data_IF_768414584374
#
_entry.id   IF_768414584374
#
_cell.length_a   1.000
_cell.length_b   1.000
_cell.length_c   1.000
_cell.angle_alpha   90.00
_cell.angle_beta   90.00
_cell.angle_gamma   90.00
#
_symmetry.space_group_name_H-M   'P 1'
#
loop_
_entity.id
_entity.type
_entity.pdbx_description
1 polymer ?
#
# COMPACT_ATOMS: atom_id res chain seq x y z
N UNK A 1 16.39 -14.68 -2.37
CA UNK A 1 16.60 -13.39 -0.77
C UNK A 1 15.47 -12.70 -1.66
N UNK A 2 14.38 -11.77 -1.10
CA UNK A 2 13.43 -10.83 -1.98
C UNK A 2 14.05 -9.77 -1.44
N UNK A 3 14.24 -8.43 -2.33
CA UNK A 3 14.34 -7.31 -1.64
C UNK A 3 12.97 -6.43 -1.26
N UNK A 4 11.79 -6.99 -1.12
CA UNK A 4 10.56 -6.78 -0.50
C UNK A 4 9.64 -7.96 -0.97
N UNK A 5 8.89 -8.26 0.44
CA UNK A 5 7.94 -9.07 0.57
C UNK A 5 6.59 -8.52 1.01
N UNK A 6 5.62 -8.61 0.39
CA UNK A 6 3.78 -8.13 1.04
C UNK A 6 3.19 -9.22 1.02
N UNK A 7 2.41 -8.90 2.13
CA UNK A 7 1.10 -10.09 2.61
C UNK A 7 -0.13 -8.88 2.74
N UNK A 8 -1.12 -9.64 1.70
CA UNK A 8 -2.16 -9.09 1.63
C UNK A 8 -3.47 -9.55 0.64
N UNK A 9 -4.40 -8.53 0.87
CA UNK A 9 -5.40 -9.36 -0.07
C UNK A 9 -5.36 -8.45 -1.20
N UNK A 10 -5.81 -9.01 -2.73
CA UNK A 10 -5.89 -8.28 -3.54
C UNK A 10 -7.55 -8.77 -3.89
N UNK A 11 -7.68 -7.78 -4.67
CA UNK A 11 -9.74 -8.07 -5.19
C UNK A 11 -9.95 -7.39 -6.83
N UNK A 12 -10.73 -8.25 -7.88
CA UNK A 12 -11.08 -7.55 -8.67
C UNK A 12 -11.56 -6.29 -8.57
N UNK A 13 -11.50 -5.03 -9.41
CA UNK A 13 -12.48 -4.02 -9.39
C UNK A 13 -12.84 -3.59 -10.78
N UNK A 14 -13.63 -3.32 -10.37
CA UNK A 14 -14.89 -3.02 -11.68
C UNK A 14 -15.20 -1.90 -11.73
N UNK A 15 -15.04 -1.03 -12.90
CA UNK A 15 -15.12 0.10 -13.06
C UNK A 15 -16.07 0.43 -14.49
N UNK A 16 -17.27 1.74 -14.51
CA UNK A 16 -17.52 1.96 -15.45
C UNK A 16 -16.38 3.06 -16.74
N UNK A 17 -16.55 2.94 -17.70
CA UNK A 17 -15.29 3.58 -18.63
C UNK A 17 -16.35 5.17 -18.35
N UNK A 18 -15.29 5.80 -18.74
CA UNK A 18 -15.44 7.66 -18.84
C UNK A 18 -16.52 8.33 -17.78
N UNK A 19 -16.35 8.43 -16.98
CA UNK A 19 -16.74 8.69 -15.55
C UNK A 19 -18.74 8.47 -15.44
N UNK A 20 -19.23 7.42 -16.69
CA UNK A 20 -20.02 6.79 -16.59
C UNK A 20 -20.91 6.58 -14.87
N UNK A 21 -22.15 6.34 -14.45
CA UNK A 21 -22.44 5.52 -13.27
C UNK A 21 -22.61 4.55 -13.67
N UNK A 22 -22.68 3.73 -12.39
CA UNK A 22 -22.41 2.15 -12.57
C UNK A 22 -24.13 1.53 -13.05
N UNK A 23 -24.88 2.75 -12.65
CA UNK A 23 -26.46 1.94 -12.79
C UNK A 23 -26.97 2.79 -14.38
N UNK A 24 -25.74 2.94 -14.93
CA UNK A 24 -26.44 3.64 -16.72
C UNK A 24 -25.25 2.33 -17.28
N UNK A 25 -24.04 2.44 -16.63
CA UNK A 25 -22.92 1.35 -17.52
C UNK A 25 -23.10 0.22 -18.14
N UNK A 26 -23.13 0.31 -19.81
CA UNK A 26 -23.93 -1.33 -19.83
C UNK A 26 -22.39 -2.51 -19.83
N UNK A 27 -21.48 -2.03 -19.67
CA UNK A 27 -19.77 -2.46 -19.27
C UNK A 27 -19.08 -2.11 -18.24
N UNK A 28 -18.72 -3.29 -17.53
CA UNK A 28 -17.62 -2.47 -16.62
C UNK A 28 -16.30 -2.87 -17.07
N UNK A 29 -14.95 -1.93 -17.05
CA UNK A 29 -13.36 -2.80 -17.03
C UNK A 29 -12.95 -2.93 -16.07
N UNK A 30 -12.23 -4.58 -15.72
CA UNK A 30 -11.66 -5.02 -15.17
C UNK A 30 -10.22 -5.26 -15.02
N UNK A 31 -9.80 -4.70 -13.24
CA UNK A 31 -8.85 -4.43 -12.90
C UNK A 31 -8.33 -5.23 -11.79
N UNK A 32 -7.37 -5.02 -11.43
CA UNK A 32 -6.85 -5.88 -10.12
C UNK A 32 -6.45 -4.64 -9.00
N UNK A 33 -6.12 -4.53 -7.86
CA UNK A 33 -6.53 -3.77 -6.86
C UNK A 33 -6.23 -4.33 -5.64
N UNK A 34 -4.98 -3.29 -4.49
CA UNK A 34 -5.08 -4.26 -3.30
C UNK A 34 -3.92 -3.64 -2.73
N UNK A 35 -3.95 -2.96 -1.41
CA UNK A 35 -2.68 -1.96 -0.67
C UNK A 35 -1.89 -2.77 -1.08
N UNK A 36 -1.40 -4.10 -0.73
CA UNK A 36 -0.03 -4.80 -0.63
C UNK A 36 0.42 -5.31 -1.68
N UNK A 37 -0.63 -5.49 -2.75
CA UNK A 37 -0.67 -5.98 -4.25
C UNK A 37 0.08 -4.97 -4.83
N UNK A 38 -0.41 -3.62 -4.69
CA UNK A 38 0.15 -2.55 -4.94
C UNK A 38 1.16 -2.09 -4.94
N UNK A 39 1.93 -2.21 -3.94
CA UNK A 39 3.23 -1.90 -3.65
C UNK A 39 4.59 -3.06 -3.87
N UNK A 40 3.85 -4.54 -4.01
CA UNK A 40 4.51 -5.45 -4.57
C UNK A 40 5.09 -4.98 -6.23
N UNK A 41 3.75 -5.08 -6.82
CA UNK A 41 4.04 -4.36 -8.47
C UNK A 41 4.35 -3.27 -8.64
N UNK A 42 4.44 -2.36 -7.72
CA UNK A 42 4.63 -0.82 -8.21
C UNK A 42 6.67 -1.02 -8.10
N UNK A 43 7.22 -1.97 -6.76
CA UNK A 43 8.25 -2.45 -6.29
C UNK A 43 9.32 -2.97 -7.21
N UNK A 44 7.85 -4.25 -8.01
CA UNK A 44 8.83 -4.79 -9.04
C UNK A 44 8.79 -3.97 -10.54
N UNK A 45 8.27 -3.48 -10.73
CA UNK A 45 8.64 -2.18 -12.23
C UNK A 45 9.54 -1.55 -11.66
N UNK A 46 9.97 -0.81 -11.03
CA UNK A 46 10.67 -0.63 -10.75
C UNK A 46 12.23 -1.11 -10.25
N UNK A 47 12.16 -2.53 -10.47
CA UNK A 47 13.28 -3.38 -10.58
C UNK A 47 13.56 -4.13 -9.36
N UNK A 48 12.73 -4.12 -8.30
CA UNK A 48 13.18 -4.39 -6.81
C UNK A 48 12.57 -5.95 -7.10
N UNK A 49 13.56 -7.23 -6.43
CA UNK A 49 13.04 -8.67 -6.99
C UNK A 49 11.83 -8.90 -5.30
N UNK A 50 11.07 -8.82 -5.67
CA UNK A 50 9.35 -8.78 -4.83
C UNK A 50 8.45 -9.95 -5.15
N UNK A 51 7.95 -10.30 -3.92
CA UNK A 51 7.08 -11.68 -3.72
C UNK A 51 5.95 -10.62 -2.82
N UNK A 52 4.82 -11.57 -3.00
CA UNK A 52 3.56 -11.09 -2.30
C UNK A 52 2.57 -12.37 -2.03
N UNK A 53 2.56 -12.41 -0.36
CA UNK A 53 1.88 -13.63 -0.09
C UNK A 53 0.43 -13.53 0.20
N UNK A 54 -0.69 -14.16 0.26
CA UNK A 54 -1.84 -14.11 0.07
C UNK A 54 -2.50 -15.34 0.28
N UNK A 55 -4.09 -15.45 0.08
CA UNK A 55 -4.66 -16.77 -0.25
C UNK A 55 -6.05 -16.20 -1.61
N UNK A 56 -5.82 -17.17 -2.68
CA UNK A 56 -6.74 -16.83 -3.52
C UNK A 56 -7.24 -18.23 -4.01
N UNK A 57 -8.72 -17.99 -4.51
CA UNK A 57 -9.39 -19.02 -5.27
C UNK A 57 -8.44 -19.84 -6.19
N UNK A 58 -8.70 -21.06 -6.11
CA UNK A 58 -7.97 -22.02 -7.49
C UNK A 58 -9.16 -21.96 -8.45
N UNK A 59 -9.39 -20.88 -9.30
CA UNK A 59 -10.59 -20.75 -10.07
C UNK A 59 -9.86 -19.53 -10.94
N UNK A 60 -10.63 -19.08 -12.47
CA UNK A 60 -10.26 -18.33 -13.48
C UNK A 60 -9.84 -16.76 -12.71
N UNK A 61 -10.68 -16.53 -11.52
CA UNK A 61 -10.49 -15.11 -10.79
C UNK A 61 -9.45 -14.80 -10.28
N UNK A 62 -9.26 -16.07 -9.15
CA UNK A 62 -7.80 -16.14 -8.68
C UNK A 62 -6.51 -16.34 -10.00
N UNK A 63 -6.37 -16.57 -10.80
CA UNK A 63 -5.64 -17.33 -10.93
C UNK A 63 -5.46 -15.30 -12.48
N UNK A 64 -6.21 -14.72 -12.70
CA UNK A 64 -6.85 -13.56 -13.12
C UNK A 64 -5.71 -12.53 -12.39
N UNK A 65 -5.68 -12.77 -10.96
CA UNK A 65 -5.31 -11.79 -9.80
C UNK A 65 -3.86 -12.31 -10.15
N UNK A 66 -3.25 -13.49 -10.01
CA UNK A 66 -1.89 -14.33 -9.97
C UNK A 66 -1.42 -13.74 -11.04
N UNK A 67 -2.10 -13.95 -12.33
CA UNK A 67 -1.16 -13.91 -13.85
C UNK A 67 -0.92 -12.11 -13.36
N UNK A 68 -2.10 -10.88 -13.17
CA UNK A 68 -1.37 -9.90 -13.55
C UNK A 68 -0.03 -9.50 -12.40
N UNK A 69 -0.02 -10.15 -11.23
CA UNK A 69 1.01 -9.65 -10.20
C UNK A 69 2.24 -10.26 -11.17
N UNK A 70 2.53 -11.38 -11.66
CA UNK A 70 3.41 -11.79 -12.52
C UNK A 70 3.78 -11.14 -13.58
N UNK A 71 2.96 -10.34 -14.32
CA UNK A 71 2.91 -10.03 -15.35
C UNK A 71 4.02 -8.52 -15.37
N UNK A 72 3.69 -8.08 -13.37
CA UNK A 72 4.53 -7.25 -12.86
C UNK A 72 5.87 -7.47 -12.65
N UNK A 73 5.92 -8.74 -12.39
CA UNK A 73 7.05 -9.28 -11.95
C UNK A 73 7.25 -9.78 -10.21
N UNK A 74 6.33 -9.90 -10.13
CA UNK A 74 6.30 -10.19 -8.56
C UNK A 74 6.07 -11.76 -8.64
N UNK A 75 6.57 -12.26 -7.93
CA UNK A 75 6.60 -13.80 -7.24
C UNK A 75 5.58 -14.17 -6.69
N UNK A 76 4.49 -14.70 -7.45
CA UNK A 76 3.46 -15.43 -6.32
C UNK A 76 3.23 -16.65 -6.36
N UNK A 77 4.40 -17.43 -6.13
CA UNK A 77 4.58 -18.84 -5.14
C UNK A 77 4.18 -18.99 -3.73
N UNK A 78 4.38 -18.19 -3.49
CA UNK A 78 3.41 -17.98 -2.07
C UNK A 78 2.10 -17.65 -1.61
N UNK A 79 1.61 -17.73 -3.08
CA UNK A 79 -0.27 -17.95 -2.69
C UNK A 79 -0.23 -19.32 -2.30
N UNK A 80 -1.31 -18.90 -1.24
CA UNK A 80 -1.93 -20.34 -1.04
C UNK A 80 -3.40 -20.45 -2.01
N UNK A 81 -3.84 -21.66 -2.24
CA UNK A 81 -4.94 -21.53 -3.11
C UNK A 81 -5.93 -22.22 -2.69
N UNK A 82 -7.27 -21.98 -3.22
CA UNK A 82 -8.65 -22.70 -2.11
C UNK A 82 -9.59 -22.73 -3.34
N UNK A 83 -10.08 -23.73 -2.90
CA UNK A 83 -11.13 -24.09 -3.83
C UNK A 83 -12.33 -23.73 -3.06
N UNK A 84 -12.60 -23.57 -1.55
CA UNK A 84 -13.57 -23.61 -0.94
C UNK A 84 -14.51 -21.90 -0.50
N UNK A 85 -13.84 -21.65 -1.45
CA UNK A 85 -13.90 -19.54 -0.94
C UNK A 85 -14.57 -18.77 -1.95
N UNK A 86 -13.81 -17.53 -1.78
CA UNK A 86 -14.61 -16.57 -2.95
C UNK A 86 -13.59 -15.26 -3.01
N UNK A 87 -13.42 -15.09 -4.10
CA UNK A 87 -12.07 -13.66 -4.35
C UNK A 87 -13.37 -12.86 -3.78
N UNK A 88 -12.71 -11.17 -3.33
CA UNK A 88 -12.84 -10.23 -3.08
C UNK A 88 -12.86 -9.00 -4.49
N UNK A 89 -14.51 -8.61 -4.34
CA UNK A 89 -14.42 -7.45 -5.47
C UNK A 89 -14.80 -6.45 -4.90
N UNK A 90 -14.71 -5.03 -5.83
CA UNK A 90 -15.40 -3.87 -5.60
C UNK A 90 -15.41 -3.16 -6.93
N UNK A 91 -16.50 -2.14 -6.76
CA UNK A 91 -16.72 -1.40 -7.64
C UNK A 91 -16.36 0.31 -7.61
N UNK A 92 -15.56 0.75 -8.47
CA UNK A 92 -15.29 2.07 -8.41
C UNK A 92 -15.66 2.72 -9.74
N UNK A 93 -17.26 3.78 -8.92
CA UNK A 93 -17.51 4.56 -9.78
C UNK A 93 -16.82 5.95 -9.91
N UNK A 94 -15.92 6.50 -10.66
CA UNK A 94 -14.94 7.38 -10.80
C UNK A 94 -16.10 8.58 -11.10
N UNK A 95 -16.12 9.82 -10.50
CA UNK A 95 -16.53 11.11 -10.07
C UNK A 95 -16.06 11.90 -10.62
N UNK A 96 -15.71 13.00 -11.54
CA UNK A 96 -15.58 14.52 -11.53
C UNK A 96 -16.16 15.44 -10.63
N UNK A 97 -14.80 16.07 -10.45
CA UNK A 97 -16.04 17.64 -9.17
C UNK A 97 -16.95 17.66 -10.09
N UNK A 98 -17.96 18.03 -9.53
CA UNK A 98 -18.34 17.88 -8.23
C UNK A 98 -18.74 16.95 -7.65
N UNK A 99 -18.76 15.87 -8.35
CA UNK A 99 -19.95 14.66 -7.76
C UNK A 99 -18.78 13.92 -6.32
N UNK A 100 -17.37 13.85 -6.78
CA UNK A 100 -16.82 12.54 -6.18
C UNK A 100 -16.88 11.01 -6.85
N UNK A 101 -15.63 10.55 -6.40
CA UNK A 101 -15.44 8.98 -6.77
C UNK A 101 -16.30 7.90 -5.17
N UNK A 102 -17.33 6.72 -6.27
CA UNK A 102 -17.25 6.23 -5.00
C UNK A 102 -16.84 4.97 -5.06
N UNK A 103 -16.56 4.26 -4.15
CA UNK A 103 -16.43 2.85 -3.92
C UNK A 103 -17.68 1.77 -2.76
N UNK A 104 -17.78 0.95 -3.61
CA UNK A 104 -18.37 -0.15 -2.93
C UNK A 104 -17.71 -1.59 -3.08
N UNK A 105 -17.62 -2.23 -1.54
CA UNK A 105 -17.07 -3.16 -1.43
C UNK A 105 -17.90 -4.54 -1.02
N UNK A 106 -17.51 -5.08 -2.12
CA UNK A 106 -17.99 -6.80 -1.79
C UNK A 106 -16.40 -7.62 -1.28
N UNK A 107 -16.19 -7.41 -0.14
CA UNK A 107 -15.15 -8.37 -0.01
C UNK A 107 -15.42 -9.36 1.38
N UNK A 108 -16.26 -9.26 2.10
CA UNK A 108 -16.75 -10.42 3.06
C UNK A 108 -16.63 -11.69 2.82
N UNK A 109 -15.99 -12.61 3.83
CA UNK A 109 -15.57 -14.53 3.67
C UNK A 109 -14.99 -14.06 2.33
N UNK A 110 -13.77 -13.38 1.91
CA UNK A 110 -13.10 -13.22 1.04
C UNK A 110 -11.96 -14.37 1.25
N UNK A 111 -11.42 -15.26 -0.05
CA UNK A 111 -10.40 -16.30 0.42
C UNK A 111 -8.83 -15.83 1.39
N UNK A 112 -8.77 -14.16 0.93
CA UNK A 112 -7.65 -13.62 1.56
C UNK A 112 -8.28 -13.62 3.22
N UNK A 113 -9.25 -12.94 3.74
CA UNK A 113 -10.03 -12.54 4.85
C UNK A 113 -9.58 -14.29 5.70
N UNK A 114 -9.67 -15.34 5.29
CA UNK A 114 -10.04 -16.36 5.93
C UNK A 114 -8.09 -16.69 5.78
N UNK A 115 -7.06 -16.26 5.65
CA UNK A 115 -5.81 -16.53 5.77
C UNK A 115 -5.36 -16.66 7.41
N UNK A 116 -4.87 -18.19 7.33
CA UNK A 116 -4.72 -18.72 9.07
C UNK A 116 -3.24 -19.16 8.77
N UNK A 117 -2.36 -19.09 10.39
CA UNK A 117 -1.09 -18.82 10.35
C UNK A 117 -0.18 -20.49 9.55
N UNK A 118 -1.28 -21.46 10.02
CA UNK A 118 -0.44 -22.60 10.18
C UNK A 118 -0.85 -23.02 8.23
N UNK A 119 -1.40 -22.24 7.27
CA UNK A 119 -1.40 -22.05 5.99
C UNK A 119 -0.23 -21.36 4.93
N UNK A 120 0.69 -20.68 6.36
CA UNK A 120 2.00 -20.12 5.41
C UNK A 120 3.25 -20.61 6.18
N UNK A 121 4.75 -20.39 5.43
CA UNK A 121 5.61 -20.13 5.38
C UNK A 121 5.86 -18.67 6.06
N UNK A 122 6.58 -18.80 7.14
CA UNK A 122 6.90 -17.63 7.79
C UNK A 122 8.16 -17.52 7.79
N UNK A 123 9.05 -18.44 7.06
CA UNK A 123 10.40 -18.44 6.85
C UNK A 123 10.74 -17.28 5.62
N UNK A 124 9.86 -17.36 5.03
CA UNK A 124 10.00 -16.45 3.68
C UNK A 124 10.03 -14.78 3.98
N UNK A 125 9.30 -14.45 5.29
CA UNK A 125 9.81 -13.40 5.72
C UNK A 125 11.06 -12.85 6.32
N UNK A 126 11.78 -14.33 6.98
CA UNK A 126 12.91 -14.07 7.65
C UNK A 126 13.76 -13.79 5.98
N UNK A 127 13.43 -14.39 5.34
CA UNK A 127 14.67 -14.52 3.91
C UNK A 127 14.53 -13.36 2.76
N UNK A 128 14.04 -12.44 3.21
CA UNK A 128 13.66 -10.92 2.96
C UNK A 128 14.55 -9.71 3.21
N UNK A 129 14.80 -8.66 2.76
CA UNK A 129 15.71 -7.48 3.20
C UNK A 129 14.61 -6.76 3.73
N UNK A 130 13.47 -6.76 3.34
CA UNK A 130 12.42 -5.69 3.68
C UNK A 130 11.45 -6.51 3.66
N UNK A 131 9.95 -6.35 4.78
CA UNK A 131 8.77 -6.49 4.34
C UNK A 131 7.67 -5.34 4.56
N UNK A 132 6.51 -5.04 3.58
CA UNK A 132 5.72 -4.38 3.82
C UNK A 132 4.24 -4.79 4.30
N UNK A 133 3.57 -4.23 5.63
CA UNK A 133 2.69 -4.62 6.03
C UNK A 133 1.19 -3.52 6.01
N UNK A 134 0.06 -3.85 5.91
CA UNK A 134 -0.73 -2.43 6.01
C UNK A 134 -2.13 -2.82 7.04
N UNK A 135 -2.63 -1.89 7.76
CA UNK A 135 -3.35 -2.37 8.71
C UNK A 135 -5.04 -2.68 8.02
N UNK A 136 -5.02 -2.84 6.45
CA UNK A 136 -6.01 -3.54 6.10
C UNK A 136 -6.10 -5.25 6.00
N UNK A 137 -5.13 -5.42 6.43
CA UNK A 137 -4.89 -7.19 6.12
C UNK A 137 -5.60 -7.50 7.76
N UNK A 138 -5.09 -7.01 9.17
CA UNK A 138 -5.59 -7.16 10.21
C UNK A 138 -6.85 -7.27 10.14
N UNK A 139 -7.33 -6.28 9.75
CA UNK A 139 -8.92 -5.78 9.93
C UNK A 139 -9.66 -6.30 8.93
N UNK A 140 -9.56 -7.45 8.59
CA UNK A 140 -9.98 -8.78 7.83
C UNK A 140 -10.55 -9.81 8.40
N UNK A 141 -9.89 -10.03 9.52
CA UNK A 141 -10.23 -11.50 10.46
C UNK A 141 -8.98 -11.48 11.47
N UNK A 142 -9.49 -11.86 12.57
CA UNK A 142 -8.63 -12.57 13.92
C UNK A 142 -7.68 -13.14 12.87
N UNK A 143 -7.93 -14.49 11.97
CA UNK A 143 -6.90 -15.34 11.42
C UNK A 143 -5.63 -14.32 11.11
N UNK A 144 -5.95 -13.11 10.15
CA UNK A 144 -5.71 -12.17 9.66
C UNK A 144 -4.43 -11.39 9.87
N UNK A 145 -5.06 -11.21 11.10
CA UNK A 145 -4.14 -10.11 12.22
C UNK A 145 -2.83 -11.26 12.98
N UNK A 146 -3.23 -12.47 13.37
CA UNK A 146 -2.24 -13.30 13.45
C UNK A 146 -1.20 -13.40 12.81
N UNK A 147 -1.52 -13.86 11.25
CA UNK A 147 -0.76 -13.88 10.27
C UNK A 147 0.01 -12.67 10.24
N UNK A 148 -0.85 -11.51 9.88
CA UNK A 148 0.17 -9.86 10.01
C UNK A 148 1.54 -10.36 10.84
N UNK A 149 0.47 -10.67 12.04
CA UNK A 149 1.89 -10.13 13.33
C UNK A 149 2.65 -11.31 13.19
N UNK A 150 2.24 -12.52 13.11
CA UNK A 150 3.48 -13.78 13.15
C UNK A 150 4.23 -13.13 11.82
N UNK A 151 4.05 -12.71 10.48
CA UNK A 151 4.93 -12.30 9.43
C UNK A 151 5.80 -11.19 9.73
N UNK A 152 5.34 -10.14 10.52
CA UNK A 152 6.15 -8.81 11.53
C UNK A 152 7.11 -9.36 12.34
N UNK A 153 7.06 -10.73 13.40
CA UNK A 153 7.83 -10.53 14.11
C UNK A 153 8.90 -11.83 13.52
N UNK A 154 8.69 -12.75 12.17
CA UNK A 154 9.47 -13.65 11.66
C UNK A 154 10.31 -12.33 11.07
N UNK A 155 9.91 -11.54 10.26
CA UNK A 155 10.73 -10.35 9.73
C UNK A 155 11.99 -9.45 10.79
N UNK A 156 11.45 -9.10 11.93
CA UNK A 156 12.20 -8.75 13.07
C UNK A 156 13.43 -9.94 13.40
N UNK A 157 13.23 -10.81 13.46
CA UNK A 157 13.98 -12.09 14.42
C UNK A 157 15.17 -12.26 13.75
N UNK A 158 14.70 -11.99 11.70
CA UNK A 158 16.06 -11.96 11.27
C UNK A 158 16.47 -10.28 10.96
N UNK A 159 16.21 -9.39 11.37
CA UNK A 159 16.86 -8.46 11.02
C UNK A 159 16.54 -7.64 9.80
N UNK A 160 15.38 -7.95 9.21
CA UNK A 160 14.84 -7.42 8.11
C UNK A 160 13.85 -5.88 8.14
N UNK A 161 14.27 -5.17 7.31
CA UNK A 161 13.52 -4.19 7.36
C UNK A 161 12.15 -4.01 7.50
N UNK A 162 11.20 -3.21 8.55
CA UNK A 162 10.01 -3.67 8.17
C UNK A 162 8.92 -2.52 8.28
N UNK A 163 8.47 -2.22 7.26
CA UNK A 163 6.91 -1.35 7.44
C UNK A 163 5.76 -1.22 7.32
N UNK A 164 5.12 -0.21 7.66
CA UNK A 164 3.79 -0.41 8.43
C UNK A 164 2.98 0.50 7.65
N UNK A 165 1.83 0.39 7.18
CA UNK A 165 1.27 1.87 6.43
C UNK A 165 -0.39 1.50 7.19
N UNK A 166 -0.65 2.46 8.60
CA UNK A 166 -2.31 2.22 9.18
C UNK A 166 -3.01 1.87 8.11
N UNK A 167 -3.20 2.70 6.95
CA UNK A 167 -4.06 2.31 5.80
C UNK A 167 -6.02 2.54 6.18
N UNK A 168 -5.99 2.92 7.31
CA UNK A 168 -7.40 2.86 7.74
C UNK A 168 -8.86 2.53 7.26
N UNK A 169 -9.06 2.12 7.19
CA UNK A 169 -10.74 1.85 6.44
C UNK A 169 -11.96 1.78 7.34
N UNK A 170 -12.76 2.51 7.58
CA UNK A 170 -13.74 2.87 8.68
C UNK A 170 -15.01 1.90 8.16
N UNK A 171 -14.73 0.92 6.66
CA UNK A 171 -15.96 -0.02 6.54
C UNK A 171 -15.57 -1.46 7.25
N UNK A 172 -13.97 -1.75 7.65
CA UNK A 172 -13.97 -2.60 8.29
C UNK A 172 -13.75 -2.80 10.07
N UNK A 173 -14.02 -1.74 10.45
CA UNK A 173 -13.48 -1.18 11.98
C UNK A 173 -14.04 0.00 12.35
N UNK A 174 -14.44 0.12 13.77
CA UNK A 174 -14.28 1.25 14.27
C UNK A 174 -13.08 2.14 15.05
N UNK A 175 -12.89 3.36 14.70
CA UNK A 175 -11.30 4.50 14.97
C UNK A 175 -10.83 3.42 15.78
N UNK A 176 -11.34 3.29 17.35
CA UNK A 176 -10.84 2.63 18.51
C UNK A 176 -10.51 1.31 18.44
N UNK A 177 -11.29 0.87 17.88
CA UNK A 177 -10.81 -0.47 17.62
C UNK A 177 -9.32 -1.07 16.40
N UNK A 178 -9.54 0.10 15.43
CA UNK A 178 -8.68 0.13 14.35
C UNK A 178 -6.71 0.68 15.45
N UNK A 179 -7.05 1.78 16.26
CA UNK A 179 -5.65 2.24 17.09
C UNK A 179 -5.28 1.25 18.10
N UNK A 180 -6.37 0.88 18.72
CA UNK A 180 -6.17 -0.47 19.79
C UNK A 180 -5.17 -1.77 19.04
N UNK A 181 -5.84 -1.82 17.90
CA UNK A 181 -5.19 -3.30 16.92
C UNK A 181 -4.13 -2.77 16.33
N UNK A 182 -3.79 -1.94 16.01
CA UNK A 182 -2.98 -1.45 14.87
C UNK A 182 -1.19 -1.17 15.88
N UNK A 183 -1.63 -0.45 16.81
CA UNK A 183 -0.56 0.15 18.12
C UNK A 183 0.70 -0.47 17.93
N UNK A 184 0.57 -1.88 18.06
CA UNK A 184 1.71 -2.88 18.62
C UNK A 184 2.21 -3.00 17.35
N UNK A 185 1.63 -2.90 15.72
CA UNK A 185 2.01 -3.08 15.10
C UNK A 185 3.36 -2.19 14.09
N UNK A 186 2.65 -0.80 14.84
CA UNK A 186 3.22 0.66 14.62
C UNK A 186 4.67 0.72 15.43
N UNK A 187 4.36 -0.21 17.07
CA UNK A 187 5.41 0.35 17.93
C UNK A 187 6.44 -0.80 17.60
N UNK A 188 6.30 -1.97 16.70
CA UNK A 188 7.07 -3.10 16.09
C UNK A 188 7.53 -2.97 14.58
N UNK A 189 7.31 -1.84 14.05
CA UNK A 189 7.91 -2.03 12.90
C UNK A 189 9.06 -0.79 12.91
N UNK A 190 9.79 -0.45 11.45
CA UNK A 190 11.08 0.20 11.42
C UNK A 190 10.60 1.75 10.70
N UNK A 191 9.68 1.68 9.98
CA UNK A 191 8.76 2.59 9.40
C UNK A 191 7.21 2.44 9.46
N UNK A 192 6.68 3.94 9.89
CA UNK A 192 5.32 3.61 9.94
C UNK A 192 4.56 5.10 9.02
N UNK A 193 4.12 4.79 8.32
CA UNK A 193 3.18 5.57 7.36
C UNK A 193 1.76 5.45 7.98
N UNK A 194 1.74 6.98 7.65
CA UNK A 194 0.09 6.83 7.87
C UNK A 194 -0.48 8.30 7.10
N UNK A 195 -1.68 8.92 7.14
CA UNK A 195 -2.24 9.97 6.45
C UNK A 195 -2.91 10.62 7.70
N UNK A 196 -2.47 12.40 7.64
CA UNK A 196 -2.98 13.18 8.65
C UNK A 196 -4.00 13.04 9.32
N UNK A 197 -5.46 12.78 8.51
CA UNK A 197 -6.61 12.64 8.94
C UNK A 197 -6.71 11.12 10.04
N UNK A 198 -5.92 9.61 9.38
CA UNK A 198 -5.65 8.99 9.95
C UNK A 198 -4.98 8.68 11.29
N UNK A 199 -4.12 9.87 11.95
CA UNK A 199 -3.50 10.12 13.23
C UNK A 199 -4.18 10.92 13.75
N UNK A 200 -4.84 12.18 13.37
CA UNK A 200 -6.08 12.83 14.21
C UNK A 200 -7.17 11.90 14.74
N UNK A 201 -7.88 10.83 14.14
CA UNK A 201 -8.97 9.98 13.91
C UNK A 201 -8.83 8.59 14.91
N UNK A 202 -7.58 8.24 15.01
CA UNK A 202 -7.11 7.15 15.35
C UNK A 202 -6.65 7.12 16.53
N UNK A 203 -5.75 8.13 17.07
CA UNK A 203 -4.78 8.46 18.03
C UNK A 203 -4.75 10.06 18.59
N UNK A 204 -5.68 11.04 17.83
CA UNK A 204 -5.84 11.86 18.50
C UNK A 204 -4.90 13.39 18.51
N UNK A 205 -3.97 12.81 17.34
CA UNK A 205 -2.88 14.09 17.42
C UNK A 205 -3.27 14.85 16.32
N UNK A 206 -3.24 16.05 16.88
CA UNK A 206 -3.45 17.12 15.99
C UNK A 206 -3.11 18.39 16.12
N UNK A 207 -2.58 19.25 15.03
CA UNK A 207 -1.35 20.04 15.13
C UNK A 207 -0.85 20.59 13.51
N UNK A 208 0.26 21.14 13.35
CA UNK A 208 1.48 21.23 12.31
C UNK A 208 1.51 19.77 11.99
N UNK A 209 1.85 19.40 10.92
CA UNK A 209 2.79 17.80 10.40
C UNK A 209 3.86 17.80 11.41
N UNK A 210 5.01 18.14 11.90
CA UNK A 210 5.99 18.56 12.38
C UNK A 210 5.49 17.90 13.88
N UNK A 211 4.67 18.89 14.33
CA UNK A 211 4.30 18.19 15.96
C UNK A 211 3.70 16.80 16.08
N UNK A 212 2.75 16.19 14.92
CA UNK A 212 2.42 15.12 15.08
C UNK A 212 3.37 13.71 14.85
N UNK A 213 4.10 14.38 13.81
CA UNK A 213 5.29 13.17 14.00
C UNK A 213 6.02 13.12 14.86
N UNK A 214 6.21 14.47 15.74
CA UNK A 214 7.02 14.30 16.95
C UNK A 214 6.14 13.30 18.15
N UNK A 215 4.99 13.09 17.85
CA UNK A 215 3.67 13.00 18.98
C UNK A 215 3.85 11.23 18.58
N UNK A 216 3.63 11.09 17.71
CA UNK A 216 3.78 9.76 16.86
C UNK A 216 4.76 8.55 17.18
N UNK A 217 5.97 9.51 17.37
CA UNK A 217 7.53 8.62 17.80
C UNK A 217 7.40 8.64 18.95
N UNK A 218 6.93 9.86 19.91
CA UNK A 218 6.72 9.27 21.41
C UNK A 218 5.91 8.09 22.01
N UNK A 219 4.86 7.80 21.04
CA UNK A 219 3.83 6.49 21.11
C UNK A 219 4.69 5.67 20.75
N UNK A 220 4.91 5.74 19.44
CA UNK A 220 5.58 4.46 19.09
C UNK A 220 6.88 3.85 19.06
N UNK A 221 7.85 4.44 19.98
CA UNK A 221 9.02 4.33 19.96
C UNK A 221 10.03 5.45 18.79
N UNK A 222 11.28 5.05 19.29
CA UNK A 222 12.22 5.50 17.90
C UNK A 222 12.39 4.97 16.55
N UNK A 223 11.11 4.85 15.98
CA UNK A 223 11.00 4.81 14.24
C UNK A 223 11.09 5.88 13.55
N UNK A 224 11.02 5.55 11.96
CA UNK A 224 10.93 6.36 11.30
C UNK A 224 9.39 6.50 10.62
N UNK A 225 8.63 7.66 11.30
CA UNK A 225 7.46 8.17 11.29
C UNK A 225 6.99 9.03 9.35
N UNK A 226 6.37 8.81 9.25
CA UNK A 226 6.08 9.11 7.68
C UNK A 226 4.56 9.60 7.60
N UNK A 227 4.39 11.13 7.61
CA UNK A 227 2.52 11.21 7.60
C UNK A 227 2.43 12.06 6.31
N UNK A 228 1.20 11.06 5.78
CA UNK A 228 1.23 12.26 4.02
C UNK A 228 0.03 13.23 4.49
N UNK A 229 0.14 14.29 3.97
CA UNK A 229 -0.70 15.06 3.89
C UNK A 229 -1.62 15.72 2.67
N UNK A 230 -1.64 14.67 1.73
CA UNK A 230 -2.29 14.56 0.36
C UNK A 230 -1.71 15.54 -0.34
N UNK A 231 -2.24 16.61 -1.12
CA UNK A 231 -1.64 17.48 -2.10
C UNK A 231 -0.88 18.45 -0.97
N UNK A 232 -0.74 18.91 -0.13
CA UNK A 232 0.65 19.38 0.72
C UNK A 232 1.78 19.05 0.50
N UNK A 233 1.49 17.44 0.28
CA UNK A 233 3.18 16.73 0.36
C UNK A 233 2.87 15.48 1.18
N UNK A 234 4.47 15.63 2.30
CA UNK A 234 4.55 15.00 3.01
C UNK A 234 5.76 15.19 4.07
N UNK A 235 5.87 14.65 5.36
CA UNK A 235 6.81 14.80 6.23
C UNK A 235 7.17 13.47 6.52
N UNK A 236 8.27 13.66 7.45
CA UNK A 236 9.23 12.44 8.04
C UNK A 236 10.09 12.71 9.40
N UNK A 237 9.94 12.07 10.33
CA UNK A 237 11.03 11.72 11.87
C UNK A 237 11.81 10.74 11.21
N UNK A 238 13.27 11.10 10.93
CA UNK A 238 13.61 9.66 11.05
C UNK A 238 13.94 9.14 12.62
N UNK A 239 14.66 7.94 12.76
CA UNK A 239 14.62 7.44 14.11
C UNK A 239 15.72 8.19 15.09
N UNK A 240 16.36 8.76 14.64
CA UNK A 240 17.62 10.46 15.30
C UNK A 240 16.64 11.26 15.70
N UNK A 241 15.67 11.69 15.28
CA UNK A 241 14.30 12.92 15.48
C UNK A 241 14.81 13.99 14.18
N UNK A 242 15.22 13.35 13.59
CA UNK A 242 15.45 14.58 12.37
C UNK A 242 14.01 14.72 11.26
N UNK A 243 13.34 15.71 11.15
CA UNK A 243 12.72 16.37 10.57
C UNK A 243 12.64 16.72 9.19
N UNK A 244 11.92 15.88 8.04
CA UNK A 244 11.74 16.62 6.84
C UNK A 244 10.45 16.44 6.12
N UNK A 245 10.60 17.42 4.89
CA UNK A 245 9.50 17.77 4.68
C UNK A 245 9.91 17.44 2.96
N UNK A 246 8.80 17.21 2.00
CA UNK A 246 8.74 17.15 0.88
C UNK A 246 7.14 17.78 0.66
N UNK A 247 7.47 18.46 -0.46
CA UNK A 247 6.15 18.78 -1.51
C UNK A 247 5.86 17.97 -2.68
N UNK A 248 4.84 17.49 -2.81
CA UNK A 248 4.49 16.46 -4.14
C UNK A 248 4.31 17.34 -5.45
N UNK A 249 4.52 16.66 -6.10
CA UNK A 249 4.48 17.51 -7.63
C UNK A 249 2.58 17.64 -7.81
N UNK A 250 2.37 19.03 -8.48
CA UNK A 250 0.77 19.01 -9.38
C UNK A 250 0.78 18.52 -9.96
N UNK A 251 -0.44 17.56 -10.22
CA UNK A 251 -1.15 16.82 -10.79
C UNK A 251 -2.71 16.55 -11.12
N UNK A 252 -2.72 16.59 -12.25
CA UNK A 252 -5.01 16.35 -12.80
C UNK A 252 -4.95 14.69 -12.67
N UNK A 253 -5.66 14.59 -11.33
CA UNK A 253 -5.80 13.22 -10.96
C UNK A 253 -6.93 12.74 -12.06
N UNK A 254 -6.61 11.46 -12.42
CA UNK A 254 -7.49 10.68 -13.77
C UNK A 254 -8.26 9.95 -12.35
N UNK A 255 -7.18 9.11 -12.06
CA UNK A 255 -7.69 7.89 -11.06
C UNK A 255 -6.97 8.09 -9.57
N UNK A 256 -7.90 7.99 -8.28
CA UNK A 256 -6.66 8.53 -7.33
C UNK A 256 -6.87 7.41 -6.01
N UNK A 257 -7.06 6.50 -7.00
CA UNK A 257 -6.92 4.81 -5.72
C UNK A 257 -5.46 4.41 -6.41
N UNK A 258 -4.68 4.28 -5.24
CA UNK A 258 -3.62 3.30 -5.08
C UNK A 258 -2.25 4.56 -5.36
N UNK A 259 -2.80 5.71 -5.26
CA UNK A 259 -1.73 6.35 -4.98
C UNK A 259 -0.58 6.48 -3.43
N UNK A 260 -1.75 6.02 -2.45
CA UNK A 260 -1.18 6.58 -1.34
C UNK A 260 0.13 4.83 -1.08
N UNK A 261 -0.32 4.30 -2.17
CA UNK A 261 0.21 2.71 -2.59
C UNK A 261 1.63 2.79 -3.10
N UNK A 262 1.52 3.89 -3.59
CA UNK A 262 2.29 4.71 -4.90
C UNK A 262 3.42 5.33 -4.20
N UNK A 263 2.92 6.34 -3.39
CA UNK A 263 3.75 6.61 -2.72
C UNK A 263 4.97 6.19 -1.96
N UNK A 264 4.45 5.10 -0.78
CA UNK A 264 5.26 4.28 -0.32
C UNK A 264 5.87 3.00 -1.40
N UNK A 265 5.44 2.82 -2.12
CA UNK A 265 6.47 2.03 -3.12
C UNK A 265 7.87 2.97 -3.76
N UNK A 266 7.54 4.24 -4.15
CA UNK A 266 8.84 5.19 -4.36
C UNK A 266 9.83 5.80 -3.08
N UNK A 267 9.00 5.96 -1.96
CA UNK A 267 9.89 5.67 -0.60
C UNK A 267 10.46 4.19 -0.30
N UNK A 268 9.94 3.15 -0.64
CA UNK A 268 10.53 1.54 -0.27
C UNK A 268 11.76 1.62 -1.01
N UNK A 269 11.19 1.98 -2.58
CA UNK A 269 12.63 1.66 -3.58
C UNK A 269 13.67 2.77 -3.13
N UNK A 270 13.49 3.89 -2.75
CA UNK A 270 14.73 5.03 -2.72
C UNK A 270 15.17 4.45 -0.92
N UNK A 271 14.73 3.85 -0.09
CA UNK A 271 14.93 3.58 0.73
C UNK A 271 15.89 2.11 0.71
N UNK A 272 15.87 1.59 -0.24
CA UNK A 272 16.16 0.51 -0.71
C UNK A 272 17.42 0.31 -1.90
N UNK A 273 17.65 1.71 -2.44
CA UNK A 273 18.86 2.50 -2.85
C UNK A 273 19.40 3.21 -1.71
N UNK A 274 19.21 3.16 -0.88
CA UNK A 274 20.26 3.85 0.42
C UNK A 274 20.32 5.44 0.02
N UNK A 275 18.96 5.59 -0.33
CA UNK A 275 19.22 6.99 -0.29
C UNK A 275 18.50 7.43 0.56
N UNK A 276 18.52 8.72 1.20
CA UNK A 276 18.49 9.72 2.73
C UNK A 276 17.07 9.58 2.19
N UNK A 277 16.19 9.95 3.69
CA UNK A 277 14.81 9.74 3.62
C UNK A 277 14.07 11.50 2.95
N UNK A 278 15.09 12.32 3.38
CA UNK A 278 14.76 13.93 1.95
C UNK A 278 14.46 12.92 0.62
N UNK A 279 15.03 12.41 0.04
CA UNK A 279 15.22 12.03 -1.08
C UNK A 279 14.67 10.95 -1.06
N UNK A 280 13.73 9.98 -0.50
CA UNK A 280 12.86 8.90 -0.11
C UNK A 280 11.71 9.36 -0.33
N UNK A 281 11.59 10.90 0.69
CA UNK A 281 9.95 11.55 0.39
C UNK A 281 9.44 11.67 -1.18
N UNK A 282 10.66 12.29 -1.91
CA UNK A 282 10.58 12.93 -2.85
C UNK A 282 10.37 11.61 -4.17
N UNK A 283 10.87 10.43 -4.31
CA UNK A 283 10.54 9.32 -4.87
C UNK A 283 9.00 8.84 -4.59
N UNK A 284 8.73 8.96 -3.32
CA UNK A 284 7.40 8.87 -2.97
C UNK A 284 6.44 9.55 -3.61
N UNK A 285 6.57 10.79 -3.39
CA UNK A 285 5.14 11.76 -3.91
C UNK A 285 5.56 11.57 -5.54
N UNK A 286 6.60 11.63 -6.14
CA UNK A 286 6.75 11.54 -7.57
C UNK A 286 6.23 10.27 -7.85
N UNK A 287 6.28 9.37 -7.39
CA UNK A 287 5.58 8.03 -7.99
C UNK A 287 3.69 7.91 -7.57
N UNK A 288 3.79 9.06 -6.40
CA UNK A 288 2.24 9.22 -6.21
C UNK A 288 1.33 10.17 -7.25
N UNK A 289 2.67 10.71 -7.69
CA UNK A 289 2.31 12.08 -8.56
C UNK A 289 1.95 11.15 -9.83
N UNK A 290 2.75 10.49 -10.29
CA UNK A 290 2.74 9.51 -11.76
C UNK A 290 1.78 8.56 -11.73
N UNK A 291 1.26 8.15 -10.50
CA UNK A 291 -0.27 7.12 -10.72
C UNK A 291 -1.17 7.71 -10.65
N UNK A 292 -1.65 9.43 -10.60
CA UNK A 292 -2.51 10.16 -10.44
C UNK A 292 -3.02 10.19 -11.96
N UNK A 293 -2.30 10.36 -12.55
CA UNK A 293 -2.12 10.56 -14.33
C UNK A 293 -2.96 9.21 -14.93
N UNK A 294 -3.27 7.97 -14.68
CA UNK A 294 -3.22 6.93 -15.02
C UNK A 294 -4.24 6.06 -14.48
N UNK A 295 -5.02 5.32 -15.25
CA UNK A 295 -6.34 4.15 -14.67
C UNK A 295 -5.70 3.33 -13.81
N UNK A 296 -6.10 2.60 -12.75
CA UNK A 296 -5.92 1.56 -12.32
C UNK A 296 -5.63 1.60 -10.55
N UNK A 297 -4.99 1.01 -9.95
CA UNK A 297 -4.47 1.06 -8.48
C UNK A 297 -2.89 1.00 -8.92
N UNK A 298 -2.11 0.31 -9.63
CA UNK A 298 -0.80 0.25 -9.92
C UNK A 298 0.44 1.38 -10.72
N UNK A 299 1.27 1.80 -10.46
CA UNK A 299 1.52 3.28 -10.73
C UNK A 299 2.18 3.15 -12.87
N UNK A 300 2.38 2.02 -12.61
CA UNK A 300 2.97 1.51 -14.62
C UNK A 300 3.87 2.00 -14.93
N UNK A 301 4.76 2.58 -13.99
CA UNK A 301 5.73 3.31 -14.07
C UNK A 301 7.24 2.71 -14.16
N UNK A 302 8.08 2.55 -14.90
CA UNK A 302 9.32 2.02 -14.62
C UNK A 302 10.16 3.22 -14.05
N UNK A 303 11.21 2.02 -13.34
CA UNK A 303 12.57 2.92 -13.31
C UNK A 303 12.96 4.27 -13.69
N UNK A 304 13.16 4.10 -14.76
CA UNK A 304 13.92 5.48 -15.69
C UNK A 304 12.94 6.56 -15.50
N UNK A 305 11.54 6.19 -16.09
CA UNK A 305 10.69 7.44 -16.01
C UNK A 305 10.20 7.86 -14.20
N UNK A 306 10.32 7.28 -13.30
CA UNK A 306 10.34 7.16 -11.91
C UNK A 306 11.87 8.51 -11.31
N UNK A 307 13.20 7.76 -11.58
CA UNK A 307 14.10 8.79 -11.83
C UNK A 307 14.12 9.60 -12.62
N UNK A 308 13.83 9.73 -13.76
CA UNK A 308 13.63 11.08 -14.85
C UNK A 308 12.63 12.23 -14.12
N UNK A 309 11.35 11.86 -13.57
CA UNK A 309 10.73 12.58 -12.78
C UNK A 309 11.19 13.44 -11.41
N UNK A 310 11.88 12.55 -10.83
CA UNK A 310 12.66 13.13 -9.58
C UNK A 310 14.07 13.94 -9.88
N UNK A 311 14.27 13.88 -11.33
CA UNK A 311 15.32 14.98 -11.60
C UNK A 311 14.86 16.29 -12.37
N UNK A 312 13.52 16.05 -12.52
CA UNK A 312 12.50 17.30 -13.00
C UNK A 312 12.57 17.14 -14.78
N UNK A 313 13.03 16.17 -15.25
CA UNK A 313 13.20 15.93 -16.78
C UNK A 313 11.85 15.44 -17.39
N UNK A 314 10.69 15.20 -16.82
CA UNK A 314 9.13 14.79 -17.40
C UNK A 314 8.51 15.82 -17.79
N UNK A 315 8.36 16.49 -18.91
CA UNK A 315 7.47 17.38 -19.38
C UNK A 315 7.86 17.08 -21.05
N UNK A 316 7.36 17.14 -21.96
CA UNK A 316 7.10 16.69 -23.17
C UNK A 316 6.64 15.68 -24.32
N UNK A 317 7.29 15.51 -25.52
CA UNK A 317 6.74 14.51 -26.31
C UNK A 317 8.42 14.13 -25.73
N UNK A 318 8.51 12.55 -25.60
CA UNK A 318 9.47 11.75 -25.67
C UNK A 318 9.14 10.95 -27.11
N UNK A 319 10.32 11.04 -28.06
CA UNK A 319 10.62 10.37 -29.23
C UNK A 319 11.64 9.19 -29.09
#
# INVERSE_FOLDING_TARGET
MYDLITLGEAMIRFSPPDFERIEQAPRLQLRIGGAEWNVASNCARLGMSTAWVSRLTDNPLGWRIASEARAHGVDTKHVVWTDQDRIGVYFLEPGPAPRGSQIIYDRADSAASKMLPEQLDFQVFANSRAIHLTGITPALSAGCRDVTWQALQSARASGAFSSFDINYRAKLWSPQEAARSLEPFCANSDLVVMGRADAALLFGYEGTPEQVVHALQAAFGKRIIVLTTGAEGSVALSAEGEFYQASHPETTAVDRVGAGDSFISGLLYALSQKHDLATALNYGGALAAYKLTIHGDAAMCSRGELEALVAGELGGLRR
#
